data_IF_279562121264
#
_entry.id   IF_279562121264
#
_cell.length_a   1.000
_cell.length_b   1.000
_cell.length_c   1.000
_cell.angle_alpha   90.00
_cell.angle_beta   90.00
_cell.angle_gamma   90.00
#
_symmetry.space_group_name_H-M   'P 1'
#
loop_
_entity.id
_entity.type
_entity.pdbx_description
1 polymer ?
#
# COMPACT_ATOMS: atom_id res chain seq x y z
N UNK A 1 25.05 -54.90 7.46
CA UNK A 1 25.09 -53.59 6.65
C UNK A 1 24.63 -52.04 7.84
N UNK A 2 25.43 -51.07 7.19
CA UNK A 2 25.88 -49.77 8.27
C UNK A 2 24.63 -48.81 8.11
N UNK A 3 23.94 -48.38 9.46
CA UNK A 3 23.34 -47.35 9.55
C UNK A 3 24.78 -46.02 10.59
N UNK A 4 24.77 -45.19 9.24
CA UNK A 4 25.91 -44.21 10.02
C UNK A 4 25.16 -42.53 9.96
N UNK A 5 25.05 -41.67 10.73
CA UNK A 5 25.09 -40.53 10.65
C UNK A 5 25.95 -39.61 11.63
N UNK A 6 26.06 -38.93 11.10
CA UNK A 6 26.91 -37.33 11.34
C UNK A 6 26.37 -35.89 10.35
N UNK A 7 26.34 -34.81 10.92
CA UNK A 7 27.00 -33.99 12.47
C UNK A 7 28.07 -32.80 11.98
N UNK A 8 27.70 -31.74 11.21
CA UNK A 8 28.05 -30.26 11.44
C UNK A 8 30.29 -30.79 11.80
N UNK A 9 30.75 -29.81 10.61
CA UNK A 9 31.74 -28.99 11.33
C UNK A 9 31.94 -28.02 10.49
N UNK A 10 32.25 -26.50 11.33
CA UNK A 10 33.25 -25.52 10.04
C UNK A 10 34.00 -24.60 9.68
N UNK A 11 34.79 -24.23 9.11
CA UNK A 11 35.72 -23.93 8.46
C UNK A 11 36.65 -23.34 9.16
N UNK A 12 37.93 -23.64 8.20
CA UNK A 12 39.63 -23.14 8.30
C UNK A 12 40.04 -21.99 7.87
N UNK A 13 40.97 -21.25 8.32
CA UNK A 13 41.37 -19.68 7.29
C UNK A 13 42.19 -20.04 6.60
N UNK A 14 42.37 -18.67 5.91
CA UNK A 14 43.35 -18.48 4.67
C UNK A 14 44.94 -18.68 5.65
N UNK A 15 46.17 -18.45 4.65
CA UNK A 15 47.02 -17.29 4.73
C UNK A 15 47.54 -16.72 3.32
N UNK A 16 48.49 -15.92 3.32
CA UNK A 16 48.52 -15.26 2.60
C UNK A 16 49.75 -15.23 1.88
N UNK A 17 49.93 -15.01 0.66
CA UNK A 17 51.62 -13.94 0.15
C UNK A 17 51.31 -13.24 -1.18
N UNK A 18 52.14 -12.15 -0.68
CA UNK A 18 52.68 -11.42 -2.10
C UNK A 18 52.49 -11.30 -3.54
N UNK A 19 52.09 -10.75 -4.58
CA UNK A 19 52.28 -9.28 -4.44
C UNK A 19 53.49 -8.26 -4.94
N UNK A 20 53.05 -7.86 -6.27
CA UNK A 20 53.83 -7.18 -7.21
C UNK A 20 52.79 -6.16 -8.02
N UNK A 21 52.87 -5.02 -8.45
CA UNK A 21 52.16 -4.41 -9.26
C UNK A 21 52.65 -4.45 -10.76
N UNK A 22 52.09 -3.91 -11.66
CA UNK A 22 51.91 -3.81 -12.80
C UNK A 22 50.79 -2.85 -13.37
N UNK A 23 50.92 -1.83 -13.41
CA UNK A 23 50.13 -0.45 -13.71
C UNK A 23 50.79 -0.99 -15.29
N UNK A 24 49.48 -0.99 -15.92
CA UNK A 24 49.40 -0.56 -17.51
C UNK A 24 48.02 0.55 -17.79
N UNK A 25 48.04 1.68 -18.21
CA UNK A 25 47.23 2.02 -18.53
C UNK A 25 46.93 2.32 -19.69
N UNK A 26 45.76 1.37 -20.01
CA UNK A 26 45.52 2.17 -21.84
C UNK A 26 43.99 3.36 -21.19
N UNK A 27 44.00 3.89 -22.29
CA UNK A 27 43.36 5.15 -21.72
C UNK A 27 42.24 5.24 -23.11
N UNK A 28 41.19 5.54 -22.79
CA UNK A 28 39.78 5.80 -24.13
C UNK A 28 39.16 4.56 -24.31
N UNK A 29 38.55 4.08 -24.05
CA UNK A 29 36.80 4.00 -25.03
C UNK A 29 36.31 4.50 -24.36
N UNK A 30 34.82 5.42 -24.29
CA UNK A 30 33.52 5.58 -24.13
C UNK A 30 32.91 4.66 -24.38
N UNK A 31 32.86 3.94 -22.86
CA UNK A 31 31.12 2.48 -22.89
C UNK A 31 30.14 3.63 -23.08
N UNK A 32 29.22 3.56 -24.12
CA UNK A 32 27.78 3.64 -24.23
C UNK A 32 27.19 3.48 -22.60
N UNK A 33 26.44 4.12 -22.28
CA UNK A 33 25.45 4.00 -20.91
C UNK A 33 24.24 3.33 -22.26
N UNK A 34 24.30 1.95 -22.09
CA UNK A 34 23.43 1.10 -21.98
C UNK A 34 22.36 1.06 -20.96
N UNK A 35 21.49 1.63 -21.36
CA UNK A 35 20.78 1.06 -20.15
C UNK A 35 20.34 -0.01 -20.02
N UNK A 36 20.21 -0.85 -19.20
CA UNK A 36 19.37 -1.75 -18.93
C UNK A 36 18.40 -1.82 -18.84
N UNK A 37 17.77 -1.59 -19.87
CA UNK A 37 15.59 -1.86 -20.28
C UNK A 37 15.73 -3.05 -19.55
N UNK A 38 15.13 -3.33 -18.90
CA UNK A 38 15.07 -4.49 -18.40
C UNK A 38 13.36 -4.76 -19.49
N UNK A 39 13.52 -5.77 -20.09
CA UNK A 39 12.15 -6.10 -21.18
C UNK A 39 11.17 -6.02 -19.99
N UNK A 40 10.02 -5.34 -20.53
CA UNK A 40 8.52 -5.33 -19.62
C UNK A 40 7.94 -6.79 -19.93
N UNK A 41 7.95 -7.66 -18.82
CA UNK A 41 7.28 -8.91 -18.78
C UNK A 41 6.06 -9.13 -20.22
N UNK A 42 6.32 -10.47 -20.94
CA UNK A 42 5.04 -9.71 -22.31
C UNK A 42 3.83 -10.44 -21.80
N UNK A 43 2.58 -10.33 -21.97
CA UNK A 43 1.58 -10.63 -21.70
C UNK A 43 1.47 -11.85 -20.88
N UNK A 44 1.64 -13.22 -21.75
CA UNK A 44 1.93 -14.52 -21.43
C UNK A 44 2.53 -14.83 -20.52
N UNK A 45 3.26 -13.68 -19.61
CA UNK A 45 4.14 -14.01 -18.78
C UNK A 45 3.66 -14.03 -17.36
N UNK A 46 2.81 -12.99 -17.43
CA UNK A 46 1.86 -12.04 -16.22
C UNK A 46 0.68 -13.14 -15.89
N UNK A 47 0.60 -13.58 -14.11
CA UNK A 47 -0.15 -13.94 -13.41
C UNK A 47 -1.34 -13.15 -13.15
N UNK A 48 -2.03 -13.66 -13.83
CA UNK A 48 -3.24 -12.58 -13.71
C UNK A 48 -4.50 -12.54 -12.82
N UNK A 49 -3.68 -13.68 -11.48
CA UNK A 49 -4.45 -13.27 -10.29
C UNK A 49 -6.36 -13.29 -10.49
N UNK A 50 -6.73 -13.61 -11.34
CA UNK A 50 -7.69 -13.73 -11.82
C UNK A 50 -8.92 -15.24 -11.61
N UNK A 51 -9.72 -15.24 -10.58
CA UNK A 51 -9.85 -16.32 -9.90
C UNK A 51 -11.43 -16.93 -10.45
N UNK A 52 -11.52 -17.88 -10.85
CA UNK A 52 -13.27 -18.48 -11.66
C UNK A 52 -14.09 -19.13 -10.14
N UNK A 53 -15.01 -18.15 -10.15
CA UNK A 53 -16.40 -18.81 -9.00
C UNK A 53 -17.18 -19.64 -9.89
N UNK A 54 -17.33 -20.83 -9.71
CA UNK A 54 -18.36 -21.99 -10.47
C UNK A 54 -19.42 -21.44 -10.51
N UNK A 55 -20.12 -21.32 -11.08
CA UNK A 55 -21.33 -20.69 -11.51
C UNK A 55 -21.65 -20.79 -13.13
N UNK A 56 -23.26 -20.64 -13.38
CA UNK A 56 -23.26 -20.70 -14.47
C UNK A 56 -24.43 -19.34 -14.75
N UNK A 57 -24.41 -18.22 -15.61
CA UNK A 57 -22.92 -18.16 -15.85
C UNK A 57 -21.64 -17.78 -14.60
N UNK A 58 -20.32 -17.91 -15.31
CA UNK A 58 -19.62 -17.99 -14.49
C UNK A 58 -19.18 -16.68 -13.75
N UNK A 59 -18.63 -16.60 -12.91
CA UNK A 59 -18.19 -14.99 -11.85
C UNK A 59 -16.83 -15.38 -11.74
N UNK A 60 -16.01 -14.06 -12.22
CA UNK A 60 -14.57 -13.96 -11.85
C UNK A 60 -14.23 -13.02 -10.47
N UNK A 61 -13.18 -13.30 -9.60
CA UNK A 61 -12.53 -12.50 -8.61
C UNK A 61 -11.32 -11.91 -9.30
N UNK A 62 -11.23 -10.60 -9.40
CA UNK A 62 -9.93 -10.21 -9.38
C UNK A 62 -9.16 -9.82 -8.04
N UNK A 63 -7.93 -9.72 -7.49
CA UNK A 63 -7.47 -8.76 -6.46
C UNK A 63 -6.90 -7.81 -7.04
N UNK A 64 -7.39 -6.75 -6.62
CA UNK A 64 -7.02 -5.30 -6.84
C UNK A 64 -6.15 -4.56 -5.56
N UNK A 65 -5.85 -3.95 -5.49
CA UNK A 65 -4.62 -2.81 -4.75
C UNK A 65 -4.87 -1.41 -5.14
N UNK A 66 -4.94 -1.25 -3.60
CA UNK A 66 -5.28 1.01 -3.26
C UNK A 66 -3.97 1.39 -3.84
N UNK A 67 -3.90 1.49 -5.09
CA UNK A 67 -2.70 2.64 -5.30
C UNK A 67 -3.14 3.09 -6.31
N UNK A 68 -2.23 3.95 -7.08
CA UNK A 68 -2.92 4.65 -8.27
C UNK A 68 -2.47 4.31 -9.51
N UNK A 69 -3.96 3.94 -10.22
CA UNK A 69 -4.10 3.08 -11.14
C UNK A 69 -3.04 3.16 -12.56
N UNK A 70 -2.79 4.60 -12.75
CA UNK A 70 -1.41 4.34 -13.35
C UNK A 70 0.11 4.15 -13.11
N UNK A 71 0.15 3.18 -12.02
CA UNK A 71 1.36 2.53 -11.39
C UNK A 71 1.14 0.95 -11.81
N UNK A 72 -0.01 0.57 -11.82
CA UNK A 72 -0.12 -0.62 -12.26
C UNK A 72 -0.90 -1.11 -13.36
N UNK A 73 -1.69 -0.11 -14.17
CA UNK A 73 -2.38 -0.93 -15.43
C UNK A 73 -1.61 -1.43 -16.19
N UNK A 74 -0.65 -1.15 -16.42
CA UNK A 74 0.43 -1.89 -17.52
C UNK A 74 0.58 -3.21 -17.37
N UNK A 75 0.62 -3.60 -15.88
CA UNK A 75 0.99 -4.73 -15.02
C UNK A 75 -0.17 -5.80 -15.01
N UNK A 76 -1.32 -5.08 -15.49
CA UNK A 76 -2.58 -5.55 -15.44
C UNK A 76 -3.04 -6.53 -16.63
N UNK A 77 -3.14 -8.27 -16.23
CA UNK A 77 -3.61 -8.92 -17.44
C UNK A 77 -4.17 -8.44 -18.57
N UNK A 78 -4.06 -9.21 -20.04
CA UNK A 78 -4.82 -8.95 -20.76
C UNK A 78 -6.46 -9.55 -20.70
N UNK A 79 -6.27 -10.70 -19.87
CA UNK A 79 -7.09 -11.48 -19.93
C UNK A 79 -8.24 -10.80 -18.81
N UNK A 80 -7.73 -10.23 -17.65
CA UNK A 80 -8.41 -9.37 -16.49
C UNK A 80 -9.34 -8.28 -17.06
N UNK A 81 -8.48 -7.40 -17.75
CA UNK A 81 -9.19 -6.44 -18.75
C UNK A 81 -10.33 -6.90 -19.53
N UNK A 82 -10.26 -8.22 -19.99
CA UNK A 82 -11.08 -8.62 -20.79
C UNK A 82 -12.30 -9.34 -20.50
N UNK A 83 -12.38 -10.00 -18.90
CA UNK A 83 -12.91 -10.00 -18.00
C UNK A 83 -14.14 -8.86 -17.45
N UNK A 84 -13.16 -8.26 -17.11
CA UNK A 84 -14.02 -7.14 -17.22
C UNK A 84 -14.62 -6.06 -17.71
N UNK A 85 -14.04 -6.18 -19.24
CA UNK A 85 -15.13 -5.38 -19.71
C UNK A 85 -16.21 -6.36 -20.75
N UNK A 86 -16.03 -7.17 -20.53
CA UNK A 86 -17.07 -8.75 -20.65
C UNK A 86 -18.55 -8.87 -19.63
N UNK A 87 -18.00 -8.62 -18.48
CA UNK A 87 -19.27 -8.45 -17.31
C UNK A 87 -20.56 -7.84 -17.97
N UNK A 88 -21.71 -8.05 -17.41
CA UNK A 88 -22.61 -6.95 -17.23
C UNK A 88 -22.48 -6.70 -15.71
N UNK A 89 -22.10 -7.14 -14.67
CA UNK A 89 -22.16 -6.51 -13.68
C UNK A 89 -21.01 -6.22 -13.20
N UNK A 90 -20.17 -5.38 -12.00
CA UNK A 90 -18.75 -5.46 -11.09
C UNK A 90 -19.18 -5.31 -9.72
N UNK A 91 -18.87 -5.71 -8.71
CA UNK A 91 -18.88 -5.90 -7.47
C UNK A 91 -17.46 -5.35 -6.67
N UNK A 92 -17.51 -4.24 -5.92
CA UNK A 92 -16.35 -3.84 -5.20
C UNK A 92 -16.34 -4.01 -3.86
N UNK A 93 -15.31 -4.11 -2.70
CA UNK A 93 -15.15 -4.45 -1.53
C UNK A 93 -16.44 -3.01 -1.17
N UNK A 94 -16.26 -1.79 -1.42
CA UNK A 94 -16.90 -0.85 -1.16
C UNK A 94 -16.93 -0.07 -2.09
N UNK A 95 -18.48 0.46 -2.24
CA UNK A 95 -19.12 1.50 -2.73
C UNK A 95 -18.07 2.91 -2.19
N UNK A 96 -17.18 3.01 -3.29
CA UNK A 96 -16.25 4.54 -2.85
C UNK A 96 -17.30 5.62 -4.05
N UNK A 97 -18.52 5.25 -4.82
CA UNK A 97 -19.00 6.20 -5.42
C UNK A 97 -20.25 7.07 -4.44
N UNK A 98 -20.93 6.08 -3.21
CA UNK A 98 -21.90 6.35 -2.39
C UNK A 98 -21.45 7.53 -1.29
N UNK A 99 -21.47 8.43 -1.35
CA UNK A 99 -21.01 9.47 -0.28
C UNK A 99 -21.44 9.02 1.54
N UNK A 100 -22.49 7.87 1.37
CA UNK A 100 -22.83 7.27 2.53
C UNK A 100 -21.69 6.54 3.16
N UNK A 101 -21.82 5.57 2.32
CA UNK A 101 -20.19 4.60 2.47
C UNK A 101 -18.93 5.65 2.67
N UNK A 102 -18.77 6.70 2.22
CA UNK A 102 -17.29 7.43 2.59
C UNK A 102 -17.54 7.79 3.66
N UNK A 103 -18.90 8.79 4.44
CA UNK A 103 -18.82 9.12 5.49
C UNK A 103 -19.05 8.47 6.88
N UNK A 104 -19.51 6.74 6.60
CA UNK A 104 -19.21 6.12 7.65
C UNK A 104 -17.44 5.68 7.79
N UNK A 105 -17.11 5.95 7.05
CA UNK A 105 -15.55 5.66 7.05
C UNK A 105 -14.91 6.54 7.67
N UNK A 106 -15.49 7.96 7.17
CA UNK A 106 -14.77 8.60 7.98
C UNK A 106 -15.07 8.70 9.28
N UNK A 107 -16.46 8.53 10.00
CA UNK A 107 -16.63 8.76 11.35
C UNK A 107 -16.11 7.40 11.79
N UNK A 108 -16.38 6.02 11.30
CA UNK A 108 -15.67 5.16 12.07
C UNK A 108 -14.02 5.11 12.38
N UNK A 109 -13.40 6.04 11.86
CA UNK A 109 -11.50 6.47 12.46
C UNK A 109 -11.66 6.98 13.36
N UNK A 110 -13.12 7.70 14.05
CA UNK A 110 -12.88 9.09 14.66
C UNK A 110 -13.08 8.05 16.57
N UNK A 111 -12.07 9.08 17.33
CA UNK A 111 -11.88 8.38 18.98
C UNK A 111 -13.30 8.24 19.37
N UNK A 112 -13.66 7.19 20.39
CA UNK A 112 -15.27 7.39 20.72
C UNK A 112 -15.21 8.86 21.86
N UNK A 113 -16.46 8.56 22.08
CA UNK A 113 -16.85 9.65 23.66
C UNK A 113 -16.65 11.29 23.37
N UNK A 114 -15.74 11.22 21.87
CA UNK A 114 -15.26 12.71 22.09
C UNK A 114 -14.47 13.23 22.50
N UNK A 115 -13.01 11.84 22.71
CA UNK A 115 -11.62 12.02 23.32
C UNK A 115 -10.72 12.37 22.04
N UNK A 116 -9.52 13.03 22.47
CA UNK A 116 -8.39 13.56 21.43
C UNK A 116 -7.30 12.37 21.69
N UNK A 117 -6.34 12.85 20.43
CA UNK A 117 -5.24 11.81 20.63
C UNK A 117 -4.47 12.20 21.98
N UNK A 118 -4.54 13.45 22.27
CA UNK A 118 -3.51 14.03 23.25
C UNK A 118 -3.77 13.38 24.85
N UNK A 119 -4.83 12.49 24.97
CA UNK A 119 -5.53 12.13 26.16
C UNK A 119 -5.12 10.27 26.28
N UNK A 120 -4.87 9.89 25.00
CA UNK A 120 -4.61 8.79 24.72
C UNK A 120 -2.94 8.44 24.47
N UNK A 121 -2.31 9.09 24.18
CA UNK A 121 -0.66 9.17 23.61
C UNK A 121 -0.10 9.75 24.39
N UNK A 122 1.04 8.98 24.66
CA UNK A 122 2.29 9.53 25.55
C UNK A 122 2.61 11.26 25.09
N UNK A 123 2.55 12.15 25.58
CA UNK A 123 2.65 13.33 25.62
C UNK A 123 4.08 13.67 24.83
N UNK A 124 5.23 13.17 24.52
CA UNK A 124 6.10 13.09 23.97
C UNK A 124 6.09 12.40 22.47
N UNK A 125 5.18 11.45 22.49
CA UNK A 125 4.92 10.80 20.88
C UNK A 125 3.93 11.36 20.53
N UNK A 126 2.91 12.39 20.82
CA UNK A 126 1.99 13.06 20.88
C UNK A 126 2.58 14.25 19.79
N UNK A 127 3.87 15.35 20.91
CA UNK A 127 4.53 16.36 20.31
C UNK A 127 5.34 15.87 18.91
N UNK A 128 5.97 14.37 19.19
CA UNK A 128 6.69 13.82 18.00
C UNK A 128 5.81 13.87 16.39
N UNK A 129 4.32 13.27 16.69
CA UNK A 129 3.53 13.25 15.81
C UNK A 129 3.13 14.77 15.43
N UNK A 130 2.77 15.71 16.33
CA UNK A 130 2.63 17.24 15.53
C UNK A 130 3.51 17.83 14.90
N UNK A 131 4.66 17.95 15.83
CA UNK A 131 6.13 18.52 14.60
C UNK A 131 6.29 18.09 13.59
N UNK A 132 5.96 16.68 13.31
CA UNK A 132 5.87 16.07 11.80
C UNK A 132 4.98 16.04 10.66
N UNK A 133 3.90 16.62 11.36
CA UNK A 133 2.84 16.73 10.50
C UNK A 133 2.86 18.36 9.84
N UNK A 134 3.55 19.07 11.08
CA UNK A 134 3.31 20.71 11.03
C UNK A 134 4.86 20.46 9.65
N UNK A 135 5.66 19.76 9.64
CA UNK A 135 7.17 19.75 9.12
C UNK A 135 6.11 19.36 7.51
N UNK A 136 4.66 18.45 7.54
CA UNK A 136 4.66 18.06 6.44
C UNK A 136 3.58 18.72 6.01
N UNK A 137 2.85 19.51 6.37
CA UNK A 137 2.27 20.72 5.94
C UNK A 137 3.28 22.31 5.37
N UNK A 138 4.27 22.40 5.82
CA UNK A 138 5.16 22.94 4.88
C UNK A 138 5.86 22.55 3.53
N UNK A 139 6.31 21.70 3.68
CA UNK A 139 7.08 20.40 2.58
C UNK A 139 5.62 20.39 1.15
N UNK A 140 4.55 20.22 1.76
CA UNK A 140 3.22 19.33 0.86
C UNK A 140 3.19 20.61 -0.72
N UNK A 141 3.69 22.33 -0.16
CA UNK A 141 3.66 22.90 -1.55
C UNK A 141 4.42 22.27 -3.06
N UNK A 142 5.90 22.33 -2.13
CA UNK A 142 7.23 21.35 -3.11
C UNK A 142 7.03 19.80 -3.66
N UNK A 143 6.25 19.45 -2.79
CA UNK A 143 6.20 18.37 -3.44
C UNK A 143 4.70 18.31 -4.39
N UNK A 144 3.91 19.19 -4.35
CA UNK A 144 2.72 18.70 -5.22
C UNK A 144 3.22 19.18 -6.87
N UNK A 145 2.90 18.51 -8.06
CA UNK A 145 3.18 18.76 -9.40
C UNK A 145 2.25 19.55 -9.86
N UNK A 146 3.07 20.52 -11.11
CA UNK A 146 2.12 21.70 -11.52
C UNK A 146 0.79 21.15 -12.31
N UNK A 147 0.52 20.02 -12.81
CA UNK A 147 -1.27 19.10 -12.91
C UNK A 147 -1.95 18.99 -11.72
N UNK A 148 -1.49 18.65 -10.90
CA UNK A 148 -2.43 18.81 -9.46
C UNK A 148 -3.13 20.10 -9.02
N UNK A 149 -2.28 20.97 -9.08
CA UNK A 149 -2.84 22.83 -8.91
C UNK A 149 -3.45 23.19 -10.34
N UNK A 150 -3.08 22.78 -11.45
CA UNK A 150 -4.44 22.78 -12.21
C UNK A 150 -5.19 22.42 -12.67
N UNK A 151 -5.43 21.30 -11.85
CA UNK A 151 -6.74 20.42 -11.26
C UNK A 151 -7.29 21.39 -10.17
N UNK A 152 -7.06 22.50 -9.64
CA UNK A 152 -7.20 23.12 -8.51
C UNK A 152 -7.21 22.82 -7.17
N UNK A 153 -6.30 21.37 -6.88
CA UNK A 153 -5.61 20.67 -6.13
C UNK A 153 -4.43 21.87 -5.71
N UNK A 154 -4.86 22.49 -3.88
CA UNK A 154 -3.97 23.47 -3.11
C UNK A 154 -3.87 22.64 -2.17
N UNK A 155 -2.68 23.17 -1.54
CA UNK A 155 -1.35 22.50 -0.60
C UNK A 155 -1.96 22.18 0.22
N UNK A 156 -2.87 22.87 1.31
CA UNK A 156 -4.10 23.27 2.53
C UNK A 156 -5.14 22.68 2.22
N UNK A 157 -5.92 22.66 1.36
CA UNK A 157 -7.14 21.72 0.59
C UNK A 157 -6.52 20.20 0.98
N UNK A 158 -5.14 19.58 0.47
CA UNK A 158 -5.04 18.64 0.24
C UNK A 158 -4.39 17.94 1.80
N UNK A 159 -3.93 18.83 2.46
CA UNK A 159 -3.13 18.59 3.42
C UNK A 159 -4.99 18.26 4.66
N UNK A 160 -5.65 19.30 4.86
CA UNK A 160 -7.13 18.98 5.34
C UNK A 160 -7.86 17.53 5.15
N UNK A 161 -7.97 17.86 3.28
CA UNK A 161 -8.57 16.13 2.76
C UNK A 161 -7.94 14.89 3.46
N UNK A 162 -6.58 14.52 3.36
CA UNK A 162 -6.04 13.71 4.13
C UNK A 162 -5.65 13.99 5.48
N UNK A 163 -5.35 14.59 6.34
CA UNK A 163 -4.84 14.76 7.80
C UNK A 163 -5.99 15.77 8.91
N UNK A 164 -6.89 16.44 7.73
CA UNK A 164 -7.53 16.95 8.23
C UNK A 164 -8.32 15.84 9.85
N UNK A 165 -8.96 16.90 11.41
CA UNK A 165 -9.17 16.22 12.05
C UNK A 165 -8.30 15.20 12.69
N UNK A 166 -7.18 15.23 12.51
CA UNK A 166 -6.31 13.77 12.82
C UNK A 166 -6.24 13.62 13.84
N UNK A 167 -6.45 14.71 14.88
CA UNK A 167 -6.21 14.80 16.59
C UNK A 167 -7.06 14.37 17.09
N UNK A 168 -8.51 14.17 16.02
CA UNK A 168 -9.35 13.31 16.77
C UNK A 168 -9.72 11.38 16.40
N UNK A 169 -8.98 11.11 15.39
CA UNK A 169 -9.00 10.02 15.05
C UNK A 169 -8.09 8.94 15.76
N UNK A 170 -8.44 7.75 15.50
CA UNK A 170 -7.72 6.63 16.80
C UNK A 170 -6.30 6.54 16.12
N UNK A 171 -5.16 6.10 16.81
CA UNK A 171 -3.73 6.27 16.60
C UNK A 171 -3.49 4.77 15.59
N UNK A 172 -4.46 3.96 15.21
CA UNK A 172 -4.25 2.82 14.10
C UNK A 172 -4.23 3.76 12.88
N UNK A 173 -5.48 4.97 13.00
CA UNK A 173 -5.25 5.62 11.06
C UNK A 173 -4.73 6.86 11.09
N UNK A 174 -4.27 7.37 12.18
CA UNK A 174 -2.83 8.08 12.67
C UNK A 174 -1.67 7.76 11.85
N UNK A 175 -1.55 6.38 12.32
CA UNK A 175 -0.05 5.56 11.83
C UNK A 175 -0.44 5.55 10.26
N UNK A 176 -1.55 4.51 9.90
CA UNK A 176 -1.60 4.41 8.31
C UNK A 176 -1.72 5.86 7.59
N UNK A 177 -2.49 6.62 7.77
CA UNK A 177 -2.38 7.94 7.18
C UNK A 177 -0.99 8.96 7.12
N UNK A 178 -0.36 8.54 8.09
CA UNK A 178 1.24 9.18 7.93
C UNK A 178 2.34 8.56 7.52
N UNK A 179 2.17 7.20 7.28
CA UNK A 179 2.55 6.31 6.65
C UNK A 179 2.28 6.52 5.12
N UNK A 180 1.07 7.66 4.72
CA UNK A 180 0.43 7.93 3.41
C UNK A 180 1.31 9.26 2.94
N UNK A 181 2.18 9.95 3.73
CA UNK A 181 1.96 11.43 3.81
C UNK A 181 3.53 11.30 3.06
N UNK A 182 4.24 10.26 2.62
CA UNK A 182 5.34 10.63 1.75
C UNK A 182 5.44 11.30 0.30
N UNK A 183 6.66 12.25 -0.34
CA UNK A 183 6.52 12.99 -1.21
C UNK A 183 5.75 11.89 -2.71
N UNK A 184 6.14 10.86 -2.94
CA UNK A 184 5.73 9.94 -3.64
C UNK A 184 4.13 9.75 -3.83
N UNK A 185 3.98 9.46 -2.43
CA UNK A 185 1.89 9.54 -2.07
C UNK A 185 1.60 10.85 -2.68
N UNK A 186 2.39 11.96 -2.26
CA UNK A 186 1.32 13.63 -2.61
C UNK A 186 1.71 14.17 -3.92
N UNK A 187 2.50 13.36 -4.38
CA UNK A 187 3.12 13.29 -5.69
C UNK A 187 1.63 12.78 -7.24
N UNK A 188 1.22 11.41 -6.45
CA UNK A 188 0.33 10.61 -6.88
C UNK A 188 -1.67 11.43 -6.28
N UNK A 189 -1.84 12.13 -5.41
CA UNK A 189 -2.92 12.61 -5.00
C UNK A 189 -3.85 13.05 -6.36
N UNK A 190 -4.94 13.08 -6.49
CA UNK A 190 -5.89 13.34 -7.62
C UNK A 190 -5.82 12.52 -8.76
N UNK A 191 -4.87 11.43 -8.86
CA UNK A 191 -4.97 9.83 -9.74
C UNK A 191 -5.79 9.20 -9.19
N UNK A 192 -7.12 8.17 -9.17
CA UNK A 192 -7.73 7.51 -8.63
C UNK A 192 -7.21 6.08 -8.47
N UNK A 193 -7.18 5.52 -7.55
CA UNK A 193 -6.66 3.90 -6.36
C UNK A 193 -7.52 2.95 -7.95
N UNK A 194 -6.84 2.19 -8.15
CA UNK A 194 -7.32 0.82 -9.31
C UNK A 194 -8.77 0.56 -8.68
N UNK A 195 -8.81 0.24 -7.93
CA UNK A 195 -10.48 0.06 -6.82
C UNK A 195 -11.74 1.01 -7.72
N UNK A 196 -11.38 2.44 -7.02
CA UNK A 196 -12.09 3.58 -7.64
C UNK A 196 -12.06 3.85 -9.24
N UNK A 197 -10.99 3.64 -10.14
CA UNK A 197 -10.71 3.73 -11.17
C UNK A 197 -11.63 2.71 -11.95
N UNK A 198 -11.42 1.57 -11.49
CA UNK A 198 -12.66 0.40 -12.51
C UNK A 198 -13.95 0.61 -11.90
N UNK A 199 -14.39 0.90 -10.41
CA UNK A 199 -15.58 1.44 -10.37
C UNK A 199 -16.42 2.90 -11.30
N UNK A 200 -15.58 3.44 -11.67
CA UNK A 200 -16.11 4.84 -12.31
C UNK A 200 -16.23 4.11 -14.28
N UNK A 201 -15.20 3.05 -14.47
CA UNK A 201 -15.01 2.90 -15.48
C UNK A 201 -16.53 2.06 -15.87
N UNK A 202 -16.95 1.31 -14.73
CA UNK A 202 -17.88 0.89 -14.92
C UNK A 202 -19.48 1.19 -14.73
N UNK A 203 -19.04 2.47 -14.25
CA UNK A 203 -20.59 3.24 -14.33
C UNK A 203 -20.70 4.33 -15.46
N UNK A 204 -19.13 4.38 -15.98
CA UNK A 204 -19.22 4.76 -17.64
C UNK A 204 -19.90 3.85 -18.51
N UNK A 205 -19.20 2.46 -18.37
CA UNK A 205 -19.93 1.60 -18.87
C UNK A 205 -21.15 1.17 -19.01
N UNK A 206 -22.12 1.78 -17.72
CA UNK A 206 -23.58 1.33 -17.60
C UNK A 206 -23.24 0.48 -16.98
N UNK A 207 -22.93 -0.36 -16.17
CA UNK A 207 -22.94 -1.98 -15.81
C UNK A 207 -23.20 -1.92 -14.57
N UNK A 208 -24.07 -3.12 -13.99
CA UNK A 208 -24.30 -2.95 -12.65
C UNK A 208 -23.78 -3.09 -11.71
N UNK A 209 -23.51 -1.88 -10.80
CA UNK A 209 -22.14 -1.88 -9.68
C UNK A 209 -22.50 -2.33 -8.38
N UNK A 210 -22.20 -2.48 -7.18
CA UNK A 210 -22.56 -2.41 -5.86
C UNK A 210 -21.31 -2.90 -4.89
N UNK A 211 -20.99 -3.06 -3.90
CA UNK A 211 -20.31 -3.15 -2.78
C UNK A 211 -20.66 -5.13 -2.14
N UNK A 212 -19.51 -5.63 -1.74
CA UNK A 212 -19.58 -6.94 -1.21
C UNK A 212 -19.77 -7.11 0.34
N UNK A 213 -18.59 -5.50 1.00
CA UNK A 213 -18.28 -5.54 1.82
C UNK A 213 -18.83 -4.46 2.55
N UNK A 214 -19.37 -4.34 4.24
CA UNK A 214 -20.20 -3.02 4.87
C UNK A 214 -19.06 -1.91 5.11
N UNK A 215 -19.11 -0.69 5.70
CA UNK A 215 -17.94 0.32 5.98
C UNK A 215 -17.49 -0.49 7.21
N UNK A 216 -18.70 -0.99 8.44
CA UNK A 216 -18.35 -1.78 9.95
C UNK A 216 -17.07 -2.70 9.63
N UNK A 217 -17.31 -3.73 8.64
CA UNK A 217 -16.46 -4.85 8.07
C UNK A 217 -14.84 -4.48 8.05
N UNK A 218 -14.42 -3.23 7.65
CA UNK A 218 -13.49 -2.36 7.10
C UNK A 218 -12.87 -1.92 8.60
N UNK A 219 -13.92 -1.09 9.39
CA UNK A 219 -13.20 -0.42 10.48
C UNK A 219 -12.90 -1.42 11.74
N UNK A 220 -13.82 -2.30 12.35
CA UNK A 220 -13.60 -3.16 13.35
C UNK A 220 -12.13 -3.67 13.28
N UNK A 221 -12.09 -4.77 12.50
CA UNK A 221 -10.56 -5.31 12.12
C UNK A 221 -8.98 -4.32 12.94
N UNK A 222 -9.33 -2.80 11.79
CA UNK A 222 -8.00 -1.67 12.37
C UNK A 222 -8.45 -1.19 13.98
N UNK A 223 -9.89 -0.97 14.47
CA UNK A 223 -10.29 -0.74 15.37
C UNK A 223 -10.14 -1.61 16.48
N UNK A 224 -10.13 -3.01 16.47
CA UNK A 224 -9.84 -3.74 17.63
C UNK A 224 -8.35 -4.23 17.53
N UNK A 225 -7.48 -3.43 16.97
CA UNK A 225 -6.14 -3.59 17.23
C UNK A 225 -5.56 -3.15 18.81
N UNK A 226 -4.85 -3.81 19.28
CA UNK A 226 -4.14 -3.51 20.55
C UNK A 226 -3.69 -1.89 20.88
N UNK A 227 -4.24 -1.33 21.58
CA UNK A 227 -3.34 0.09 21.89
C UNK A 227 -1.78 -0.21 22.04
N UNK A 228 -1.34 -0.90 22.44
CA UNK A 228 0.35 -1.24 23.01
C UNK A 228 0.51 -1.01 21.80
N UNK A 229 0.30 -2.29 20.69
CA UNK A 229 1.31 -2.35 19.49
C UNK A 229 0.74 -1.12 18.41
N UNK A 230 -0.11 -0.56 18.39
CA UNK A 230 -0.30 0.52 17.56
C UNK A 230 0.48 2.02 18.04
N UNK A 231 0.65 1.72 19.60
CA UNK A 231 1.75 2.94 20.07
C UNK A 231 3.11 2.54 19.73
N UNK A 232 3.77 1.42 19.82
CA UNK A 232 5.20 1.00 19.98
C UNK A 232 5.05 1.46 17.96
N UNK A 233 4.45 1.27 17.17
CA UNK A 233 4.45 1.49 15.52
C UNK A 233 4.59 2.86 15.43
N UNK A 234 3.47 3.66 15.74
CA UNK A 234 3.38 4.84 15.73
C UNK A 234 4.74 6.12 16.09
N UNK A 235 5.54 5.31 17.31
CA UNK A 235 6.60 5.65 17.63
C UNK A 235 7.72 5.38 17.04
N UNK A 236 7.60 4.70 16.19
CA UNK A 236 9.15 4.07 15.22
C UNK A 236 9.00 5.44 14.44
N UNK A 237 7.08 5.43 13.44
CA UNK A 237 7.04 6.28 12.16
C UNK A 237 7.50 7.31 12.37
N UNK A 238 7.99 8.37 13.37
CA UNK A 238 8.47 9.57 14.09
C UNK A 238 10.26 9.80 14.14
N UNK A 239 10.93 8.44 13.63
CA UNK A 239 12.33 8.42 14.84
C UNK A 239 13.55 8.39 13.17
N UNK A 240 13.13 8.27 12.26
CA UNK A 240 13.62 8.94 10.99
C UNK A 240 14.44 9.79 10.54
N UNK A 241 15.74 9.75 11.25
CA UNK A 241 16.71 10.86 10.36
C UNK A 241 17.11 9.84 9.43
N UNK A 242 17.34 9.84 8.32
CA UNK A 242 17.39 8.79 7.36
C UNK A 242 16.79 7.55 7.44
N UNK A 243 16.25 7.24 6.38
CA UNK A 243 15.09 5.98 6.06
C UNK A 243 16.58 5.33 5.08
N UNK A 244 16.70 4.41 5.62
CA UNK A 244 16.75 3.18 4.81
C UNK A 244 15.52 2.07 4.91
N UNK A 245 14.87 1.60 3.84
CA UNK A 245 13.91 0.89 3.92
C UNK A 245 13.65 -0.53 4.96
N UNK A 246 13.13 -0.17 6.05
CA UNK A 246 12.84 -1.00 7.18
C UNK A 246 12.71 -2.42 6.54
N UNK A 247 13.48 -3.52 7.15
CA UNK A 247 12.83 -5.02 7.01
C UNK A 247 12.81 -5.61 8.58
N UNK A 248 12.35 -7.02 8.30
CA UNK A 248 12.27 -7.51 9.59
C UNK A 248 11.18 -7.32 10.46
N UNK A 249 10.51 -8.62 10.38
CA UNK A 249 9.49 -9.67 11.57
C UNK A 249 9.15 -10.96 11.26
N UNK A 250 8.87 -11.99 11.95
CA UNK A 250 8.62 -13.25 11.70
C UNK A 250 7.06 -13.62 12.11
N UNK A 251 6.56 -14.52 11.42
CA UNK A 251 5.76 -15.98 12.32
C UNK A 251 4.39 -15.22 13.06
N UNK A 252 2.99 -16.23 13.26
CA UNK A 252 2.35 -17.40 12.35
C UNK A 252 1.14 -17.44 12.14
N UNK A 253 0.27 -18.30 12.45
CA UNK A 253 -0.87 -18.74 11.79
C UNK A 253 -2.63 -18.00 12.49
N UNK A 254 -3.55 -17.51 11.77
CA UNK A 254 -5.23 -18.93 12.13
C UNK A 254 -6.19 -18.38 10.97
N UNK A 255 -6.93 -19.01 10.77
CA UNK A 255 -8.18 -19.38 9.72
C UNK A 255 -9.53 -18.49 10.19
N UNK A 256 -10.16 -18.03 9.25
CA UNK A 256 -11.31 -18.06 8.65
C UNK A 256 -11.31 -17.64 7.34
N UNK A 257 -11.29 -18.85 5.96
CA UNK A 257 -10.85 -18.78 4.75
C UNK A 257 -9.86 -17.68 4.22
N UNK A 258 -10.50 -16.25 4.48
CA UNK A 258 -9.41 -15.43 4.03
C UNK A 258 -9.29 -14.22 5.15
N UNK A 259 -8.92 -14.20 6.31
CA UNK A 259 -8.46 -13.51 7.49
C UNK A 259 -6.93 -12.76 7.05
N UNK A 260 -6.95 -12.64 5.96
CA UNK A 260 -5.51 -13.14 5.50
C UNK A 260 -5.26 -11.92 3.75
N UNK A 261 -3.51 -11.22 3.97
CA UNK A 261 -3.01 -12.08 4.44
C UNK A 261 -2.50 -11.54 5.66
N UNK A 262 -2.62 -11.32 6.55
CA UNK A 262 -2.64 -11.43 7.82
C UNK A 262 -1.67 -10.08 8.01
N UNK A 263 -1.70 -8.60 8.41
CA UNK A 263 -1.48 -7.92 8.78
C UNK A 263 -0.35 -7.17 7.52
N UNK A 264 -1.29 -7.15 6.30
CA UNK A 264 -0.48 -7.62 4.97
C UNK A 264 0.76 -7.87 4.97
N UNK A 265 1.68 -8.14 6.04
CA UNK A 265 1.96 -9.46 6.44
C UNK A 265 2.70 -9.61 7.22
N UNK A 266 3.15 -8.04 8.12
CA UNK A 266 3.76 -7.68 9.44
C UNK A 266 4.06 -6.14 9.51
N UNK A 267 3.32 -5.13 8.92
CA UNK A 267 3.15 -3.92 8.68
C UNK A 267 4.04 -3.29 7.33
N UNK A 268 4.20 -3.83 6.16
CA UNK A 268 4.48 -3.28 5.16
C UNK A 268 2.79 -3.19 3.93
N UNK A 269 2.12 -1.96 4.63
CA UNK A 269 1.11 -1.59 4.08
C UNK A 269 0.70 -1.41 2.57
N UNK A 270 0.13 -2.04 1.42
CA UNK A 270 -0.24 -1.87 0.66
C UNK A 270 -1.42 -2.72 0.36
N UNK A 271 -2.98 -1.81 0.67
CA UNK A 271 -4.07 -2.37 0.86
C UNK A 271 -4.80 -3.30 -0.76
N UNK A 272 -4.60 -4.60 0.04
CA UNK A 272 -4.95 -5.35 -1.17
C UNK A 272 -6.21 -5.07 -1.32
N UNK A 273 -7.84 -5.17 -1.76
CA UNK A 273 -9.10 -4.96 -2.46
C UNK A 273 -9.66 -5.92 -3.45
N UNK A 274 -10.73 -6.66 -3.31
CA UNK A 274 -11.25 -7.38 -4.19
C UNK A 274 -12.16 -6.83 -5.19
N UNK A 275 -12.32 -7.47 -6.10
CA UNK A 275 -13.41 -7.05 -7.33
C UNK A 275 -13.98 -8.45 -7.78
N UNK A 276 -15.46 -8.53 -7.99
CA UNK A 276 -16.18 -9.88 -8.43
C UNK A 276 -16.62 -8.79 -9.97
N UNK A 277 -15.98 -9.96 -11.07
CA UNK A 277 -16.57 -9.41 -12.53
C UNK A 277 -17.99 -10.75 -12.44
N UNK A 278 -19.22 -10.31 -12.61
CA UNK A 278 -20.27 -10.96 -13.16
C UNK A 278 -21.00 -10.88 -14.39
N UNK A 279 -21.23 -11.77 -14.96
CA UNK A 279 -21.74 -11.79 -16.33
C UNK A 279 -23.31 -12.41 -16.13
#
# INVERSE_FOLDING_TARGET
MACSGAVLDGPPAFPATRGLLVLIAVVLDPLPLTVLCFPFPQQGELNSFLWTIRRDPPAYLFGTIHVPYTRVWDFIPDNSKAAFHASSSVYFELDLTDPYTISGLASCQMLPHGENLQDVLPRELYRRLKRHLDYIKLMLPHWMTPDQRGKGLYADYLFNAIAGNWERKRPVWVMLMVNSLTETDIRSRGVPVLDLYLAQEAERMKKTTGAVERVEEQCHPLNGLNFSQVRRLLGLVGCSRRLEPLSYFKIQEMNVCGRKQIIQRKFKMVSVTVTVFHF
#
